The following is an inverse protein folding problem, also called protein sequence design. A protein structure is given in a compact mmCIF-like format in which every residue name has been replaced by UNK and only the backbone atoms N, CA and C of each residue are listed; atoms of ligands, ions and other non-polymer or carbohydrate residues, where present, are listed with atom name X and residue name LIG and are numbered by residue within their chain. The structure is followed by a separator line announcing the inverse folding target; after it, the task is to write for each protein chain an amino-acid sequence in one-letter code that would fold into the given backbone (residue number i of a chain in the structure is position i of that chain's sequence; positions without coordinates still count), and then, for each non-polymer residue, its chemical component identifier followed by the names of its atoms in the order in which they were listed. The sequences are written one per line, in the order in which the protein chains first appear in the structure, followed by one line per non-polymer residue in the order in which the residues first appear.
data_IF_283822944651
#
_entry.id   IF_283822944651
#
_cell.length_a   1.000
_cell.length_b   1.000
_cell.length_c   1.000
_cell.angle_alpha   90.00
_cell.angle_beta   90.00
_cell.angle_gamma   90.00
#
_symmetry.space_group_name_H-M   'P 1'
#
loop_
_entity.id
_entity.type
_entity.pdbx_description
1 polymer ?
#
# COMPACT_ATOMS: atom_id res chain seq x y z
N UNK A 1 3.06 4.95 -12.32
CA UNK A 1 4.60 4.31 -12.31
C UNK A 1 4.69 3.17 -11.92
N UNK A 2 4.63 2.22 -12.57
CA UNK A 2 4.49 0.90 -12.39
C UNK A 2 5.94 -0.07 -11.91
N UNK A 3 5.89 -0.09 -10.71
CA UNK A 3 6.95 -1.11 -10.12
C UNK A 3 7.33 -2.48 -10.46
N UNK A 4 8.57 -2.89 -11.26
CA UNK A 4 8.57 -4.18 -11.91
C UNK A 4 9.94 -5.01 -11.55
N UNK A 5 10.63 -5.97 -11.03
CA UNK A 5 11.59 -6.48 -11.04
C UNK A 5 11.90 -7.15 -12.79
N UNK A 6 13.17 -6.46 -12.99
CA UNK A 6 14.13 -6.88 -14.63
C UNK A 6 13.71 -8.39 -14.90
N UNK A 7 13.78 -9.44 -14.09
CA UNK A 7 13.60 -10.92 -14.41
C UNK A 7 12.35 -11.00 -14.31
N UNK A 8 11.06 -10.14 -14.41
CA UNK A 8 9.67 -10.21 -14.26
C UNK A 8 8.74 -9.68 -15.77
N UNK A 9 9.59 -10.69 -16.16
CA UNK A 9 9.16 -9.87 -18.21
C UNK A 9 7.66 -10.08 -17.93
N UNK A 10 7.30 -11.24 -17.80
CA UNK A 10 5.70 -11.44 -17.92
C UNK A 10 4.78 -11.02 -17.28
N UNK A 11 4.67 -10.43 -16.04
CA UNK A 11 3.90 -9.64 -15.17
C UNK A 11 4.32 -8.24 -16.02
N UNK A 12 5.46 -8.37 -16.14
CA UNK A 12 5.49 -6.53 -17.05
C UNK A 12 4.64 -6.73 -18.27
N UNK A 13 4.61 -7.39 -19.53
CA UNK A 13 4.17 -7.61 -20.30
C UNK A 13 2.62 -7.56 -20.45
N UNK A 14 1.99 -8.48 -19.16
CA UNK A 14 0.68 -8.54 -19.01
C UNK A 14 0.26 -7.01 -18.22
N UNK A 15 0.66 -6.15 -17.36
CA UNK A 15 0.35 -5.39 -16.75
C UNK A 15 0.41 -3.99 -18.07
N UNK A 16 1.35 -4.34 -18.52
CA UNK A 16 1.58 -2.95 -19.69
C UNK A 16 0.65 -3.15 -20.61
N UNK A 17 0.63 -4.48 -21.11
CA UNK A 17 -0.48 -4.88 -22.28
C UNK A 17 -2.00 -3.94 -21.22
N UNK A 18 -2.67 -4.24 -20.41
CA UNK A 18 -3.50 -4.12 -19.74
C UNK A 18 -3.56 -2.61 -19.65
N UNK A 19 -2.73 -1.66 -19.12
CA UNK A 19 -2.46 0.10 -18.96
C UNK A 19 -2.67 0.23 -20.68
N UNK A 20 -1.87 0.17 -21.68
CA UNK A 20 -2.35 0.13 -22.81
C UNK A 20 -3.31 -0.07 -23.50
N UNK A 21 -4.26 -0.73 -22.99
CA UNK A 21 -5.57 -0.92 -23.90
C UNK A 21 -6.87 0.13 -22.74
N UNK A 22 -5.65 0.41 -22.01
CA UNK A 22 -7.10 1.37 -20.69
C UNK A 22 -6.81 2.98 -21.44
N UNK A 23 -5.58 3.11 -22.08
CA UNK A 23 -5.09 4.33 -22.46
C UNK A 23 -4.68 4.78 -21.58
N UNK A 24 -3.74 4.27 -20.71
CA UNK A 24 -2.87 5.06 -19.46
C UNK A 24 -1.77 5.12 -19.58
N UNK A 25 -1.64 6.22 -19.55
CA UNK A 25 0.79 6.49 -19.73
C UNK A 25 1.23 6.06 -18.59
N UNK A 26 1.96 5.38 -18.54
CA UNK A 26 2.83 5.00 -17.33
C UNK A 26 4.52 4.61 -17.31
N UNK A 27 5.05 4.95 -16.50
CA UNK A 27 6.76 5.15 -16.45
C UNK A 27 6.85 3.51 -15.24
N UNK A 28 7.58 2.75 -16.40
CA UNK A 28 8.15 1.57 -15.37
C UNK A 28 9.71 2.07 -14.35
N UNK A 29 9.53 1.59 -13.47
CA UNK A 29 10.50 1.64 -12.52
C UNK A 29 10.95 0.42 -12.40
N UNK A 30 12.10 0.41 -12.34
CA UNK A 30 13.00 -1.24 -12.23
C UNK A 30 13.19 -1.10 -10.71
N UNK A 31 12.86 -2.79 -10.35
CA UNK A 31 12.63 -2.67 -8.80
C UNK A 31 13.94 -2.95 -7.92
N UNK A 32 14.01 -3.04 -6.99
CA UNK A 32 15.33 -3.12 -6.46
C UNK A 32 15.19 -4.97 -5.99
N UNK A 33 15.61 -5.74 -6.12
CA UNK A 33 15.51 -6.90 -6.10
C UNK A 33 16.45 -7.34 -4.39
N UNK A 34 15.96 -7.11 -3.29
CA UNK A 34 16.05 -7.60 -2.54
C UNK A 34 17.25 -8.88 -1.77
N UNK A 35 17.33 -9.24 -2.77
CA UNK A 35 17.78 -10.79 -2.58
C UNK A 35 19.47 -10.43 -3.03
N UNK A 36 19.70 -9.27 -3.72
CA UNK A 36 21.00 -9.04 -4.14
C UNK A 36 21.71 -8.06 -3.36
N UNK A 37 21.15 -7.65 -2.14
CA UNK A 37 21.42 -6.64 -1.38
C UNK A 37 22.63 -7.34 -0.50
N UNK A 38 23.47 -6.84 -0.21
CA UNK A 38 24.95 -6.97 0.87
C UNK A 38 24.48 -6.69 2.49
N UNK A 39 24.76 -7.97 3.45
CA UNK A 39 24.47 -7.78 4.69
C UNK A 39 24.92 -6.30 5.27
N UNK A 40 25.72 -5.47 4.90
CA UNK A 40 26.24 -4.48 5.32
C UNK A 40 25.12 -3.30 4.60
N UNK A 41 24.45 -3.19 3.80
CA UNK A 41 23.86 -2.61 3.01
C UNK A 41 21.89 -2.31 3.97
N UNK A 42 22.27 -3.81 4.36
CA UNK A 42 20.41 -3.85 4.93
C UNK A 42 20.96 -3.53 6.50
N UNK A 43 22.14 -3.59 7.03
CA UNK A 43 22.07 -3.30 8.41
C UNK A 43 22.36 -1.71 8.22
N UNK A 44 22.56 -0.94 7.27
CA UNK A 44 22.98 0.42 6.83
C UNK A 44 21.35 1.19 6.78
N UNK A 45 20.31 -0.10 6.21
CA UNK A 45 19.37 0.55 5.92
C UNK A 45 17.89 -0.03 6.74
N UNK A 46 18.22 -0.71 8.10
CA UNK A 46 17.62 -0.96 8.69
C UNK A 46 17.58 -1.03 10.45
N UNK A 47 16.61 -0.75 11.14
CA UNK A 47 16.71 -0.46 12.22
C UNK A 47 17.41 -1.84 13.21
N UNK A 48 17.98 -2.42 13.64
CA UNK A 48 18.46 -2.99 14.91
C UNK A 48 16.57 -3.92 15.57
N UNK A 49 16.84 -4.87 16.09
CA UNK A 49 15.78 -5.32 17.16
C UNK A 49 15.62 -5.17 18.06
N UNK A 50 16.72 -4.27 18.79
CA UNK A 50 16.91 -3.61 19.76
C UNK A 50 16.04 -2.00 20.00
N UNK A 51 16.10 -1.39 18.72
CA UNK A 51 15.68 -0.22 18.23
C UNK A 51 14.04 -0.68 19.37
N UNK A 52 13.89 0.95 20.19
CA UNK A 52 12.36 1.04 20.42
C UNK A 52 11.68 1.23 19.41
N UNK A 53 11.28 1.39 18.57
CA UNK A 53 10.44 1.55 17.49
C UNK A 53 9.66 0.26 16.79
N UNK A 54 10.97 -0.30 16.83
CA UNK A 54 11.09 -1.90 16.22
C UNK A 54 10.67 -2.58 17.56
N UNK A 55 11.21 -2.42 18.76
CA UNK A 55 10.03 -3.23 19.83
C UNK A 55 8.64 -3.30 20.08
N UNK A 56 8.50 -1.80 19.73
CA UNK A 56 7.05 -1.40 19.75
C UNK A 56 6.01 -2.32 18.99
N UNK A 57 6.64 -2.19 17.04
CA UNK A 57 6.17 -2.52 16.31
C UNK A 57 6.29 -3.91 15.57
N UNK A 58 7.35 -4.22 15.60
CA UNK A 58 8.13 -5.14 14.39
C UNK A 58 9.08 -5.71 15.47
N UNK A 59 8.67 -7.15 15.87
CA UNK A 59 9.36 -8.43 16.68
C UNK A 59 10.42 -8.83 16.11
N UNK A 60 10.61 -9.04 14.54
CA UNK A 60 11.49 -9.70 13.08
C UNK A 60 12.31 -8.42 12.65
N UNK A 61 13.27 -9.10 12.12
CA UNK A 61 14.03 -8.24 11.04
C UNK A 61 13.05 -8.05 9.94
N UNK A 62 12.84 -7.08 8.72
CA UNK A 62 12.54 -7.26 7.89
C UNK A 62 12.98 -8.42 6.76
N UNK A 63 12.18 -9.09 6.18
CA UNK A 63 13.16 -9.95 5.21
C UNK A 63 13.81 -9.32 4.14
N UNK A 64 14.58 -10.01 2.95
CA UNK A 64 15.21 -8.84 2.15
C UNK A 64 14.22 -8.46 1.05
N UNK A 65 13.02 -9.73 0.49
CA UNK A 65 12.12 -8.57 0.02
C UNK A 65 11.28 -7.56 0.12
N UNK A 66 11.05 -7.62 1.72
CA UNK A 66 9.96 -6.27 2.17
C UNK A 66 11.29 -5.22 2.10
N UNK A 67 12.31 -5.19 2.22
CA UNK A 67 13.19 -4.32 2.28
C UNK A 67 13.70 -3.82 0.72
N UNK A 68 13.68 -4.90 -0.51
CA UNK A 68 13.43 -4.94 -1.85
C UNK A 68 11.59 -4.18 -1.87
N UNK A 69 10.99 -4.11 -1.79
CA UNK A 69 9.61 -3.35 -2.18
C UNK A 69 9.72 -2.37 -1.66
N UNK A 70 10.48 -1.91 -0.23
CA UNK A 70 10.23 -0.87 0.26
C UNK A 70 11.61 0.05 -0.44
N UNK A 71 12.33 -0.08 -0.66
CA UNK A 71 13.12 0.83 -1.50
C UNK A 71 12.73 1.06 -3.20
N UNK A 72 12.26 0.08 -3.47
CA UNK A 72 11.08 0.28 -4.71
C UNK A 72 9.63 1.08 -4.66
N UNK A 73 9.57 1.38 -3.93
CA UNK A 73 8.38 2.26 -3.53
C UNK A 73 8.90 3.93 -3.23
N UNK A 74 10.43 3.73 -2.70
CA UNK A 74 11.02 4.94 -2.29
C UNK A 74 11.29 5.60 -3.97
N UNK A 75 11.99 5.03 -4.51
CA UNK A 75 12.12 5.13 -6.06
C UNK A 75 11.33 5.66 -6.82
N UNK A 76 9.61 5.27 -6.54
CA UNK A 76 8.71 6.26 -7.07
C UNK A 76 8.83 7.24 -6.70
N UNK A 77 8.63 7.59 -5.06
CA UNK A 77 8.46 8.69 -4.43
C UNK A 77 9.67 9.54 -5.03
N UNK A 78 10.86 9.23 -5.15
CA UNK A 78 12.03 10.09 -5.70
C UNK A 78 11.93 10.33 -7.25
N UNK A 79 11.24 9.63 -7.53
CA UNK A 79 10.77 9.85 -8.88
C UNK A 79 9.92 11.26 -8.97
N UNK A 80 8.45 10.75 -8.57
CA UNK A 80 7.51 11.91 -8.49
C UNK A 80 7.81 13.21 -7.86
N UNK A 81 8.88 13.44 -6.72
CA UNK A 81 9.77 14.67 -6.16
C UNK A 81 10.27 15.12 -7.08
N UNK A 82 11.33 14.35 -7.95
CA UNK A 82 11.87 15.03 -9.28
C UNK A 82 11.58 15.81 -10.20
N UNK A 83 10.04 14.89 -10.68
CA UNK A 83 9.33 15.31 -11.80
C UNK A 83 8.50 16.54 -11.83
N UNK A 84 8.63 17.30 -10.28
CA UNK A 84 7.80 18.21 -10.54
C UNK A 84 6.01 17.85 -10.35
N UNK A 85 5.72 17.13 -10.71
CA UNK A 85 4.02 16.97 -10.97
C UNK A 85 3.54 16.70 -9.48
N UNK A 86 2.09 16.98 -8.98
CA UNK A 86 1.74 16.92 -7.95
C UNK A 86 1.00 15.68 -7.32
N UNK A 87 0.98 14.47 -8.26
CA UNK A 87 1.01 12.99 -7.59
C UNK A 87 1.22 12.08 -8.25
N UNK A 88 1.20 10.97 -7.87
CA UNK A 88 1.54 10.02 -8.83
C UNK A 88 1.03 8.66 -8.58
N UNK A 89 0.54 8.02 -9.31
CA UNK A 89 -0.52 6.54 -9.28
C UNK A 89 0.96 5.20 -8.94
N UNK A 90 1.61 5.22 -7.90
CA UNK A 90 2.17 3.83 -7.70
C UNK A 90 1.88 2.46 -7.68
N UNK A 91 2.27 1.53 -8.25
CA UNK A 91 1.68 0.23 -8.66
C UNK A 91 2.51 -0.98 -8.77
N UNK A 92 2.08 -1.87 -8.63
CA UNK A 92 3.06 -3.37 -8.29
C UNK A 92 2.65 -4.12 -9.54
N UNK A 93 3.50 -4.82 -10.10
CA UNK A 93 3.46 -5.53 -11.49
C UNK A 93 2.23 -7.18 -11.61
N UNK A 94 1.87 -7.65 -10.04
CA UNK A 94 1.25 -8.68 -9.64
C UNK A 94 -0.29 -8.28 -9.61
N UNK A 95 -0.58 -7.82 -10.03
CA UNK A 95 -2.07 -7.10 -10.47
C UNK A 95 -3.21 -7.12 -11.68
N UNK A 96 -4.34 -7.06 -10.96
CA UNK A 96 -5.81 -6.92 -12.36
C UNK A 96 -6.17 -5.57 -11.71
N UNK A 97 -6.00 -5.04 -12.87
CA UNK A 97 -7.03 -3.93 -13.11
C UNK A 97 -8.20 -3.30 -13.80
N UNK A 98 -9.29 -3.01 -13.07
CA UNK A 98 -10.55 -2.53 -13.64
C UNK A 98 -9.92 -2.01 -14.70
N UNK A 99 -11.53 -1.50 -15.63
CA UNK A 99 -11.75 -0.86 -16.49
C UNK A 99 -12.13 0.39 -16.64
N UNK A 100 -13.01 0.66 -15.19
CA UNK A 100 -12.74 2.21 -14.36
C UNK A 100 -11.46 2.63 -14.18
N UNK A 101 -10.38 2.04 -14.18
CA UNK A 101 -9.21 2.29 -14.24
C UNK A 101 -8.64 4.09 -14.93
N UNK A 102 -9.45 3.46 -16.25
CA UNK A 102 -9.65 4.46 -17.38
C UNK A 102 -10.16 5.73 -17.17
N UNK A 103 -10.42 5.93 -16.40
CA UNK A 103 -11.66 7.10 -15.97
C UNK A 103 -11.03 8.08 -14.90
N UNK A 104 -10.40 6.89 -13.56
CA UNK A 104 -9.95 7.41 -12.36
C UNK A 104 -8.26 7.70 -12.41
N UNK A 105 -7.84 7.19 -13.24
CA UNK A 105 -6.07 6.98 -13.29
C UNK A 105 -5.77 7.92 -14.57
N UNK A 106 -6.38 9.29 -15.09
CA UNK A 106 -6.25 9.92 -15.71
C UNK A 106 -5.79 11.34 -15.66
N UNK A 107 -6.55 11.61 -14.38
CA UNK A 107 -6.38 12.85 -13.98
C UNK A 107 -6.67 12.87 -12.14
N UNK A 108 -6.52 13.96 -11.57
CA UNK A 108 -6.27 14.10 -9.92
C UNK A 108 -8.13 14.92 -9.81
N UNK A 109 -8.54 15.63 -10.57
CA UNK A 109 -9.87 16.12 -10.34
C UNK A 109 -11.16 15.91 -9.36
N UNK A 110 -10.89 14.35 -9.05
CA UNK A 110 -11.92 13.44 -8.57
C UNK A 110 -11.14 13.65 -6.80
N UNK A 111 -9.86 13.88 -6.86
CA UNK A 111 -9.57 13.56 -5.15
C UNK A 111 -9.83 15.08 -4.57
N UNK A 112 -10.14 14.46 -3.41
CA UNK A 112 -10.51 15.69 -2.74
C UNK A 112 -9.15 16.54 -1.84
N UNK A 113 -8.85 17.72 -1.84
CA UNK A 113 -7.90 18.68 -2.03
C UNK A 113 -7.05 18.43 -0.49
N UNK A 114 -8.02 17.78 0.40
CA UNK A 114 -6.84 16.99 1.62
C UNK A 114 -6.73 15.70 1.47
N UNK A 115 -6.47 15.24 0.52
CA UNK A 115 -6.57 13.54 -0.10
C UNK A 115 -4.79 13.52 -0.71
N UNK A 116 -3.83 13.76 0.55
CA UNK A 116 -2.43 12.92 0.60
C UNK A 116 -2.07 11.55 -0.16
N UNK A 117 -3.21 11.05 0.27
CA UNK A 117 -3.07 9.46 -0.01
C UNK A 117 -3.79 8.67 0.25
N UNK A 118 -4.28 7.88 -1.25
CA UNK A 118 -5.52 7.47 -1.58
C UNK A 118 -5.18 5.74 -1.99
N UNK A 119 -5.53 4.69 -1.83
CA UNK A 119 -5.45 3.58 -2.03
C UNK A 119 -6.76 3.39 -3.15
N UNK A 120 -6.18 2.77 -4.28
CA UNK A 120 -6.69 2.66 -5.38
C UNK A 120 -7.08 0.55 -5.44
N UNK A 121 -6.42 0.10 -4.23
CA UNK A 121 -6.41 -0.89 -4.71
C UNK A 121 -7.03 -2.00 -3.03
N UNK A 122 -7.70 -3.01 -2.81
CA UNK A 122 -7.53 -3.57 -2.08
C UNK A 122 -7.21 -5.18 -2.34
N UNK A 123 -6.85 -6.32 -0.94
CA UNK A 123 -6.07 -7.26 -1.25
C UNK A 123 -7.05 -8.87 -1.32
N UNK A 124 -8.18 -8.17 -2.03
CA UNK A 124 -9.12 -9.37 -2.85
C UNK A 124 -10.78 -8.62 -3.10
N UNK A 125 -11.34 -9.37 -3.53
CA UNK A 125 -12.46 -8.54 -4.63
C UNK A 125 -13.62 -8.12 -3.58
N UNK A 126 -13.96 -9.06 -2.21
CA UNK A 126 -14.56 -7.91 -1.49
C UNK A 126 -14.04 -8.29 0.10
N UNK A 127 -13.77 -7.26 0.66
CA UNK A 127 -13.71 -7.30 1.50
C UNK A 127 -14.17 -6.24 2.56
N UNK A 128 -14.95 -6.96 3.98
CA UNK A 128 -15.40 -6.31 5.13
C UNK A 128 -14.67 -5.12 5.68
N UNK A 129 -14.83 -4.05 5.64
CA UNK A 129 -14.47 -3.03 6.70
C UNK A 129 -15.29 -2.00 7.15
N UNK A 130 -14.83 -0.91 7.99
CA UNK A 130 -15.47 0.16 8.44
C UNK A 130 -14.92 1.60 8.05
N UNK A 131 -16.15 2.34 7.45
CA UNK A 131 -15.12 3.51 7.46
C UNK A 131 -15.87 5.12 8.12
N UNK A 132 -15.05 6.22 7.86
CA UNK A 132 -15.88 7.04 8.78
C UNK A 132 -17.26 7.63 8.01
N UNK A 133 -18.29 8.42 8.83
CA UNK A 133 -19.51 8.70 8.18
C UNK A 133 -18.95 9.64 6.87
N UNK A 134 -18.24 10.52 6.74
CA UNK A 134 -17.46 11.08 6.24
C UNK A 134 -16.92 10.47 4.95
N UNK A 135 -17.65 10.99 3.95
CA UNK A 135 -17.72 10.23 1.83
C UNK A 135 -17.84 10.97 1.17
N UNK A 136 -16.88 11.14 0.20
CA UNK A 136 -17.49 12.28 -1.55
C UNK A 136 -17.86 11.13 -2.12
N UNK A 137 -18.99 11.24 -2.63
CA UNK A 137 -19.32 10.46 -3.93
C UNK A 137 -18.59 11.08 -5.05
N UNK A 138 -18.35 10.72 -6.23
CA UNK A 138 -17.33 11.15 -7.02
C UNK A 138 -18.61 11.58 -8.78
N UNK A 139 -18.59 10.22 -8.79
CA UNK A 139 -19.46 9.69 -10.26
C UNK A 139 -19.39 8.28 -10.35
N UNK A 140 -20.52 8.19 -11.30
CA UNK A 140 -20.67 6.38 -11.71
C UNK A 140 -20.56 5.33 -10.58
N UNK A 141 -21.49 6.09 -9.27
CA UNK A 141 -22.08 5.61 -8.31
C UNK A 141 -19.99 4.71 -7.55
N UNK A 142 -19.22 6.30 -7.46
CA UNK A 142 -17.92 5.76 -6.89
C UNK A 142 -17.99 6.61 -5.74
N UNK A 143 -17.25 6.49 -4.71
CA UNK A 143 -17.26 7.15 -3.54
C UNK A 143 -16.05 6.86 -2.94
N UNK A 144 -15.19 8.07 -2.57
CA UNK A 144 -13.55 8.39 -1.56
C UNK A 144 -14.09 7.94 -0.52
N UNK A 145 -13.44 7.41 0.23
CA UNK A 145 -13.90 6.86 1.94
C UNK A 145 -12.61 7.01 2.62
N UNK A 146 -12.98 7.30 3.86
CA UNK A 146 -11.40 6.93 5.02
C UNK A 146 -11.78 5.51 5.72
N UNK A 147 -10.77 4.55 5.43
CA UNK A 147 -11.45 3.64 6.49
C UNK A 147 -10.76 3.91 7.58
N UNK A 148 -11.44 3.31 8.60
CA UNK A 148 -11.04 2.76 10.09
C UNK A 148 -10.24 1.86 10.46
N UNK A 149 -9.21 1.75 10.72
CA UNK A 149 -8.45 0.87 10.93
C UNK A 149 -8.90 0.00 11.97
N UNK A 150 -8.24 -1.73 11.59
CA UNK A 150 -7.43 -1.80 10.70
C UNK A 150 -7.81 -1.78 9.39
N UNK A 151 -7.47 -1.17 8.52
CA UNK A 151 -7.45 -1.06 7.46
C UNK A 151 -6.62 -1.84 6.67
N UNK A 152 -7.00 -2.69 5.31
CA UNK A 152 -6.68 -3.59 4.99
C UNK A 152 -5.21 -2.92 4.48
N UNK A 153 -4.16 -3.99 4.89
CA UNK A 153 -2.69 -3.05 4.21
C UNK A 153 -2.33 -3.84 2.68
N UNK A 154 -1.24 -3.21 2.06
CA UNK A 154 -1.15 -3.92 0.91
C UNK A 154 -0.82 -2.32 -0.26
N UNK A 155 0.09 -2.48 -1.33
CA UNK A 155 0.87 -1.40 -1.69
C UNK A 155 0.93 -1.20 -2.91
N UNK A 156 -0.47 -2.65 -3.45
CA UNK A 156 -0.45 -2.93 -5.07
C UNK A 156 -1.10 -1.76 -5.94
N UNK A 157 -2.15 -1.17 -5.55
CA UNK A 157 -1.88 0.60 -6.04
C UNK A 157 -2.44 1.73 -5.60
N UNK A 158 -1.81 3.05 -5.32
CA UNK A 158 -2.07 3.96 -4.74
C UNK A 158 -1.52 5.32 -5.40
N UNK A 159 -2.08 5.94 -4.69
CA UNK A 159 -1.54 7.85 -5.31
C UNK A 159 -1.10 8.31 -3.90
N UNK A 160 0.09 9.12 -4.29
CA UNK A 160 0.79 9.69 -3.35
C UNK A 160 0.64 11.10 -3.74
N UNK A 161 0.96 12.66 -3.20
CA UNK A 161 0.74 13.22 -2.79
C UNK A 161 2.47 13.80 -3.04
N UNK A 162 2.94 14.63 -4.04
CA UNK A 162 4.62 15.11 -3.84
C UNK A 162 5.39 15.53 -2.17
N UNK A 163 4.42 15.93 -1.61
CA UNK A 163 4.14 16.40 -0.63
C UNK A 163 4.53 15.09 0.80
N UNK A 164 3.21 14.06 0.59
CA UNK A 164 3.52 13.33 0.80
C UNK A 164 4.64 12.63 0.71
N UNK A 165 5.01 12.43 -0.28
CA UNK A 165 6.55 11.84 -0.79
C UNK A 165 7.87 11.93 -0.28
N UNK A 166 7.42 13.81 -0.14
CA UNK A 166 8.99 13.88 0.15
C UNK A 166 9.18 13.92 1.81
N UNK A 167 7.48 13.84 2.40
CA UNK A 167 8.04 13.24 3.85
C UNK A 167 8.18 11.93 4.16
N UNK A 168 7.79 10.93 3.10
CA UNK A 168 7.78 9.32 3.13
C UNK A 168 9.52 9.46 3.03
N UNK A 169 10.13 10.18 2.47
CA UNK A 169 11.57 10.17 1.93
C UNK A 169 12.20 10.33 3.31
N UNK A 170 11.76 11.36 3.88
CA UNK A 170 12.66 11.89 5.15
C UNK A 170 12.51 11.08 6.24
N UNK A 171 11.42 10.33 6.37
CA UNK A 171 10.53 9.39 7.37
C UNK A 171 11.47 7.80 7.26
N UNK A 172 11.67 7.83 6.07
CA UNK A 172 12.24 6.13 5.55
C UNK A 172 14.00 6.16 5.41
N UNK A 173 14.30 7.28 5.69
CA UNK A 173 16.12 7.04 6.26
C UNK A 173 16.43 5.54 5.85
N UNK A 174 16.02 5.23 7.37
CA UNK A 174 16.13 3.91 8.11
C UNK A 174 14.64 3.13 7.89
N UNK A 175 14.50 1.70 7.20
CA UNK A 175 13.05 1.41 7.37
C UNK A 175 12.49 0.80 8.17
N UNK A 176 11.68 1.58 9.02
CA UNK A 176 10.99 0.85 10.61
C UNK A 176 10.24 -0.33 10.08
N UNK A 177 9.18 -0.26 9.05
CA UNK A 177 8.83 -1.63 8.95
C UNK A 177 8.67 -1.92 7.51
N UNK A 178 7.63 -2.77 6.54
CA UNK A 178 7.03 -3.02 5.23
C UNK A 178 6.21 -1.78 4.94
N UNK A 179 7.00 -1.43 3.97
CA UNK A 179 6.04 -0.60 3.52
C UNK A 179 4.78 -0.26 3.16
N UNK A 180 3.98 -1.10 3.04
CA UNK A 180 2.28 -0.83 3.64
C UNK A 180 1.98 -0.78 4.77
N UNK A 181 2.98 -1.23 5.78
CA UNK A 181 2.39 -0.64 7.75
C UNK A 181 3.00 0.83 7.49
N UNK A 182 4.11 1.05 6.51
CA UNK A 182 4.40 2.25 7.25
C UNK A 182 3.30 3.01 6.17
N UNK A 183 2.85 3.12 5.15
CA UNK A 183 2.14 3.80 4.68
C UNK A 183 0.48 3.94 5.55
N UNK A 184 -0.05 2.94 5.70
CA UNK A 184 -1.29 3.28 5.59
C UNK A 184 -1.74 1.84 7.25
N UNK A 185 -0.61 1.95 8.20
CA UNK A 185 -0.82 1.22 9.73
C UNK A 185 -1.32 1.99 10.55
N UNK A 186 -2.03 2.45 10.91
CA UNK A 186 -2.78 3.61 12.44
C UNK A 186 -1.53 3.85 13.11
N UNK A 187 -0.72 2.63 13.49
CA UNK A 187 0.58 2.68 14.63
C UNK A 187 1.91 3.41 14.20
N UNK A 188 1.78 4.14 12.70
CA UNK A 188 2.88 4.77 11.90
C UNK A 188 2.77 5.87 12.49
N UNK A 189 4.03 6.71 12.54
CA UNK A 189 3.70 8.48 12.19
C UNK A 189 2.88 8.97 10.76
N UNK A 190 3.64 8.36 9.59
CA UNK A 190 2.86 8.67 8.17
C UNK A 190 1.75 8.61 8.19
N UNK A 191 0.97 7.31 8.70
CA UNK A 191 -0.67 7.32 8.42
C UNK A 191 -1.10 8.84 9.35
N UNK A 192 -0.86 8.81 10.48
CA UNK A 192 -1.36 9.70 11.26
C UNK A 192 -1.43 11.23 10.54
N UNK A 193 0.18 11.24 9.89
CA UNK A 193 0.27 12.94 9.35
C UNK A 193 -1.02 13.00 7.98
N UNK A 194 -0.51 11.78 7.40
CA UNK A 194 -1.66 11.70 6.34
C UNK A 194 -2.88 10.63 6.06
N UNK A 195 -3.66 10.73 7.14
CA UNK A 195 -5.10 10.11 6.89
C UNK A 195 -5.34 9.44 5.31
N UNK A 196 -5.28 8.03 5.78
CA UNK A 196 -5.55 7.49 4.26
C UNK A 196 -7.06 7.20 3.58
N UNK A 197 -6.85 7.53 2.13
CA UNK A 197 -8.17 7.62 1.73
C UNK A 197 -8.02 6.41 0.92
N UNK A 198 -9.41 5.81 0.59
CA UNK A 198 -9.95 4.66 -0.42
C UNK A 198 -10.57 5.00 -1.21
N UNK A 199 -10.25 4.84 -2.38
CA UNK A 199 -11.59 4.67 -3.55
C UNK A 199 -12.58 3.43 -3.71
N UNK A 200 -13.80 3.67 -3.69
CA UNK A 200 -14.84 2.44 -3.74
C UNK A 200 -15.87 2.74 -4.87
N UNK A 201 -15.95 1.27 -5.62
CA UNK A 201 -15.11 0.34 -5.65
C UNK A 201 -13.83 0.59 -6.16
N UNK A 202 -12.73 -0.37 -5.02
CA UNK A 202 -11.94 -0.36 -5.75
C UNK A 202 -11.62 -0.70 -7.62
N UNK A 203 -10.36 -0.11 -8.10
CA UNK A 203 -9.64 -0.19 -9.20
C UNK A 203 -8.84 -1.37 -9.63
N UNK A 204 -8.29 -1.94 -8.41
CA UNK A 204 -6.83 -3.12 -8.03
C UNK A 204 -7.11 -3.82 -7.50
N UNK A 205 -6.77 -5.12 -7.87
CA UNK A 205 -6.95 -6.09 -6.93
C UNK A 205 -5.71 -7.27 -6.91
N UNK A 206 -5.23 -7.32 -6.08
CA UNK A 206 -3.62 -8.70 -6.73
C UNK A 206 -3.96 -9.84 -7.32
N UNK A 207 -2.72 -10.24 -8.47
CA UNK A 207 -2.97 -11.29 -9.38
C UNK A 207 -3.02 -12.95 -8.71
N UNK A 208 -4.60 -13.44 -8.70
CA UNK A 208 -3.86 -14.99 -7.48
C UNK A 208 -2.90 -15.92 -8.69
N UNK A 209 -2.80 -15.44 -9.87
CA UNK A 209 -1.95 -16.37 -10.62
C UNK A 209 -0.64 -16.09 -10.48
N UNK A 210 0.18 -14.87 -9.92
CA UNK A 210 1.44 -15.02 -9.97
C UNK A 210 1.92 -15.04 -8.20
N UNK A 211 2.73 -16.11 -7.73
CA UNK A 211 3.14 -16.55 -6.44
C UNK A 211 3.90 -14.60 -5.76
N UNK A 212 3.70 -14.91 -5.35
CA UNK A 212 4.31 -13.04 -3.94
C UNK A 212 5.67 -13.59 -4.31
N UNK A 213 6.30 -12.69 -5.18
CA UNK A 213 8.60 -12.73 -4.81
C UNK A 213 8.90 -12.61 -3.35
N UNK A 214 7.78 -11.86 -2.73
CA UNK A 214 8.73 -11.20 -1.36
C UNK A 214 8.32 -12.25 -0.54
N UNK A 215 8.40 -13.71 -0.77
CA UNK A 215 9.00 -14.91 -0.26
C UNK A 215 8.47 -15.52 1.22
N UNK A 216 8.21 -16.20 1.84
CA UNK A 216 8.06 -16.88 2.89
C UNK A 216 6.10 -16.46 3.49
N UNK A 217 5.51 -16.07 2.50
CA UNK A 217 4.12 -16.69 2.72
C UNK A 217 3.28 -17.29 1.99
N UNK A 218 3.65 -18.57 2.14
CA UNK A 218 3.21 -19.58 1.67
C UNK A 218 1.76 -19.20 2.67
N UNK A 219 0.53 -18.98 1.60
CA UNK A 219 -1.09 -19.29 1.99
C UNK A 219 -1.48 -20.24 2.78
N UNK A 220 -0.65 -20.67 3.66
CA UNK A 220 -0.86 -21.82 4.49
C UNK A 220 -0.96 -21.61 6.24
N UNK A 221 -0.42 -20.21 6.21
CA UNK A 221 -0.07 -19.50 7.67
C UNK A 221 -0.97 -18.41 7.87
N UNK A 222 -2.20 -18.39 8.06
CA UNK A 222 -2.83 -17.03 9.18
C UNK A 222 -2.83 -18.03 10.13
N UNK A 223 -1.12 -18.74 10.66
CA UNK A 223 -1.16 -18.92 11.53
C UNK A 223 -1.42 -17.95 12.74
N UNK A 224 -2.35 -17.92 13.64
CA UNK A 224 -2.35 -17.01 15.08
C UNK A 224 -1.03 -16.32 15.52
N UNK A 225 -0.05 -16.00 14.76
CA UNK A 225 1.35 -15.90 15.62
C UNK A 225 1.03 -15.51 17.03
N UNK A 226 1.73 -16.59 17.77
CA UNK A 226 2.25 -16.49 18.90
C UNK A 226 2.38 -14.85 19.60
N UNK A 227 2.69 -13.98 18.80
CA UNK A 227 3.36 -12.76 18.80
C UNK A 227 2.62 -11.55 20.19
N UNK A 228 0.80 -11.92 20.47
CA UNK A 228 0.12 -11.27 21.48
C UNK A 228 0.66 -11.72 22.44
N UNK A 229 0.85 -12.56 22.66
CA UNK A 229 1.55 -13.53 24.40
C UNK A 229 2.38 -12.93 25.16
N UNK A 230 3.62 -12.20 24.39
CA UNK A 230 4.77 -11.78 25.31
C UNK A 230 4.60 -10.93 25.84
N UNK A 231 3.48 -9.98 25.79
CA UNK A 231 3.15 -8.23 26.19
C UNK A 231 1.75 -8.24 26.89
N UNK A 232 1.36 -8.28 28.08
CA UNK A 232 -0.05 -8.48 28.25
C UNK A 232 -0.69 -6.94 27.98
N UNK A 233 0.69 -5.86 28.57
CA UNK A 233 -0.16 -4.57 28.82
C UNK A 233 -0.65 -4.05 27.29
N UNK A 234 0.67 -4.51 26.36
CA UNK A 234 0.51 -3.87 24.96
C UNK A 234 -0.68 -4.27 24.30
N UNK A 235 -0.92 -5.68 24.81
CA UNK A 235 -2.45 -6.06 23.95
C UNK A 235 -3.32 -5.57 24.42
N UNK A 236 -3.43 -5.12 25.97
CA UNK A 236 -4.59 -4.69 26.25
C UNK A 236 -4.59 -2.84 25.89
N UNK A 237 -3.72 -2.35 25.42
CA UNK A 237 -3.63 -1.01 24.77
C UNK A 237 -4.00 -1.18 23.43
N UNK A 238 -3.56 -2.02 22.50
CA UNK A 238 -3.48 -2.44 21.60
C UNK A 238 -5.27 -2.73 21.26
N UNK A 239 -5.39 -3.49 21.81
CA UNK A 239 -7.47 -3.75 21.96
C UNK A 239 -8.02 -3.34 22.47
N UNK A 240 -8.24 -2.09 23.14
CA UNK A 240 -8.54 -0.62 23.21
C UNK A 240 -8.55 0.27 22.23
N UNK A 241 -7.46 0.07 21.88
CA UNK A 241 -6.75 1.44 20.26
C UNK A 241 -7.95 0.54 19.51
N UNK A 242 -7.82 -0.38 19.11
CA UNK A 242 -8.66 -1.39 17.90
C UNK A 242 -9.90 -0.94 18.17
N UNK A 243 -10.80 -1.50 19.42
CA UNK A 243 -12.18 -1.10 19.43
C UNK A 243 -12.47 0.61 19.59
N UNK A 244 -11.66 1.22 20.23
CA UNK A 244 -12.17 2.31 20.06
C UNK A 244 -12.16 2.91 18.48
N UNK A 245 -11.09 2.31 17.61
CA UNK A 245 -11.28 3.17 16.27
C UNK A 245 -12.60 2.20 15.81
N UNK A 246 -12.81 0.72 15.82
CA UNK A 246 -14.19 0.05 15.48
C UNK A 246 -15.21 1.08 15.95
N UNK A 247 -15.53 1.80 16.88
CA UNK A 247 -16.98 2.19 17.60
C UNK A 247 -16.96 3.32 16.71
N UNK A 248 -16.22 4.09 16.00
CA UNK A 248 -16.31 5.34 15.31
C UNK A 248 -16.25 5.66 13.90
N UNK A 249 -16.92 4.11 13.29
CA UNK A 249 -16.81 4.21 11.75
C UNK A 249 -18.30 3.42 11.53
N UNK A 250 -18.91 3.24 10.54
CA UNK A 250 -19.73 2.65 9.99
C UNK A 250 -19.72 1.04 9.15
N UNK A 251 -20.14 0.38 9.49
CA UNK A 251 -20.01 -0.96 8.44
C UNK A 251 -19.92 -0.40 6.89
N UNK A 252 -18.69 -1.27 6.18
CA UNK A 252 -18.18 -0.96 4.58
C UNK A 252 -18.08 -2.51 3.83
N UNK A 253 -18.02 -2.47 2.85
CA UNK A 253 -17.46 -3.48 1.86
C UNK A 253 -17.12 -2.36 0.97
N UNK A 254 -15.82 -3.14 0.86
CA UNK A 254 -15.30 -2.90 -0.53
C UNK A 254 -15.03 -3.90 -1.67
N UNK A 255 -15.75 -3.38 -2.46
CA UNK A 255 -15.68 -4.43 -4.13
C UNK A 255 -14.47 -3.81 -4.83
N UNK A 256 -14.54 -4.76 -5.77
CA UNK A 256 -13.36 -4.73 -6.71
C UNK A 256 -14.47 -4.04 -8.18
N UNK A 257 -14.32 -3.34 -8.69
CA UNK A 257 -15.01 -2.80 -10.29
C UNK A 257 -15.02 -3.71 -11.04
N UNK A 258 -14.25 -5.26 -11.63
CA UNK A 258 -14.25 -6.12 -12.42
C UNK A 258 -13.57 -5.08 -13.31
N UNK A 259 -13.44 -6.38 -14.32
CA UNK A 259 -12.35 -6.08 -15.55
C UNK A 259 -13.14 -5.41 -16.91
N UNK A 260 -14.59 -5.58 -16.87
CA UNK A 260 -15.12 -5.47 -18.14
C UNK A 260 -15.89 -3.96 -17.59
N UNK A 261 -16.24 -3.39 -18.49
CA UNK A 261 -17.51 -1.91 -18.63
C UNK A 261 -18.37 -3.13 -19.19
N UNK A 262 -19.63 -3.13 -18.41
CA UNK A 262 -21.16 -3.24 -19.38
C UNK A 262 -21.45 -2.64 -20.37
#
# INVERSE_FOLDING_TARGET
MMINLDESKDRWLRVAGRLNELGLVFKRISAVNGRMLMDKEIEALTYPLDHFETKVRFTRNLTRGEIGCFLSHRKCWEALVESGEKYAIVMEDDIRISSLAALYMKNDEWLPSECDICQLSSLGEKIKGRVKEKKFEIANGVEIVQPVSPAPLGTQCYIISAFAAKVALRMSQRLPCPVDNFLFSPWFVFSKIFPTWRLSPVLVVPDVQFDSVIGGRSRRSVQKAPFFIRHGLTRIVLDRIVKRYQKNGVPYIFEFAGETVS
#
